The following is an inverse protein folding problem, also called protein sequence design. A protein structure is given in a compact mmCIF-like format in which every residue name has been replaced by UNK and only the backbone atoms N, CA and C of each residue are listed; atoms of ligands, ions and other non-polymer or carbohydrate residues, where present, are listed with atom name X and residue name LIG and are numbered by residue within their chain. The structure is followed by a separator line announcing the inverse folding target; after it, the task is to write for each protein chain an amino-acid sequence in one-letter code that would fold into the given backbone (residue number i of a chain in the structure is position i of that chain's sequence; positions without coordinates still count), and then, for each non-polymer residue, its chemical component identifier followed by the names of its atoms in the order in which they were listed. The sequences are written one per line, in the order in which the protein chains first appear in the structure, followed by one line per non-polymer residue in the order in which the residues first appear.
data_IF_605272698937
#
_entry.id   IF_605272698937
#
_cell.length_a   1.000
_cell.length_b   1.000
_cell.length_c   1.000
_cell.angle_alpha   90.00
_cell.angle_beta   90.00
_cell.angle_gamma   90.00
#
_symmetry.space_group_name_H-M   'P 1'
#
loop_
_entity.id
_entity.type
_entity.pdbx_description
1 polymer ?
#
# COMPACT_ATOMS: atom_id res chain seq x y z
N UNK A 1 20.92 3.52 -4.85
CA UNK A 1 19.35 3.47 -4.11
C UNK A 1 18.42 2.89 -4.69
N UNK A 2 17.63 2.46 -4.25
CA UNK A 2 15.92 1.97 -5.11
C UNK A 2 14.91 2.77 -4.73
N UNK A 3 13.81 2.75 -5.21
CA UNK A 3 12.67 3.20 -4.89
C UNK A 3 11.36 2.63 -4.70
N UNK A 4 10.59 2.73 -4.42
CA UNK A 4 9.23 1.77 -4.05
C UNK A 4 8.44 1.98 -5.29
N UNK A 5 7.36 1.33 -6.11
CA UNK A 5 6.65 2.19 -6.65
C UNK A 5 5.58 3.49 -5.95
N UNK A 6 5.55 4.31 -6.89
CA UNK A 6 5.32 5.54 -6.22
C UNK A 6 4.05 5.82 -5.81
N UNK A 7 3.40 6.20 -4.41
CA UNK A 7 2.40 6.33 -4.32
C UNK A 7 2.19 7.81 -4.13
N UNK A 8 0.35 8.32 -4.67
CA UNK A 8 0.28 10.16 -4.34
C UNK A 8 -0.31 10.30 -3.08
N UNK A 9 -0.36 11.89 -2.96
CA UNK A 9 -0.62 12.47 -2.28
C UNK A 9 -1.02 13.83 -2.78
N UNK A 10 -1.74 14.77 -1.94
CA UNK A 10 -2.62 16.16 -2.77
C UNK A 10 -1.35 16.53 -3.69
N UNK A 11 -1.90 17.09 -4.75
CA UNK A 11 -1.05 18.06 -5.75
C UNK A 11 -0.28 17.01 -6.73
N UNK A 12 -1.00 15.79 -6.83
CA UNK A 12 -0.27 15.13 -8.35
C UNK A 12 1.33 14.88 -8.23
N UNK A 13 1.92 15.13 -7.03
CA UNK A 13 3.31 14.41 -6.78
C UNK A 13 3.75 12.94 -6.45
N UNK A 14 4.47 12.38 -7.08
CA UNK A 14 4.95 11.05 -6.82
C UNK A 14 5.49 10.80 -5.52
N UNK A 15 5.96 10.24 -4.58
CA UNK A 15 6.29 9.73 -3.84
C UNK A 15 6.66 8.46 -3.64
N UNK A 16 8.06 7.96 -2.86
CA UNK A 16 8.15 6.92 -3.38
C UNK A 16 9.10 6.72 -2.29
N UNK A 17 9.34 5.11 -1.26
CA UNK A 17 10.11 5.01 -0.22
C UNK A 17 11.60 4.95 -1.12
N UNK A 18 12.40 4.75 0.01
CA UNK A 18 13.66 4.79 -0.60
C UNK A 18 14.37 4.30 0.49
N UNK A 19 15.20 2.94 -0.23
CA UNK A 19 15.95 2.33 0.51
C UNK A 19 17.50 2.01 -0.22
N UNK A 20 18.21 1.05 0.35
CA UNK A 20 19.69 1.13 -0.36
C UNK A 20 19.56 0.12 -1.62
N UNK A 21 20.53 0.14 -2.31
CA UNK A 21 20.01 -0.35 -3.87
C UNK A 21 21.10 -1.71 -3.16
N UNK A 22 21.91 -1.94 -2.03
CA UNK A 22 22.54 -3.28 -1.93
C UNK A 22 21.96 -4.30 -1.04
N UNK A 23 20.74 -3.93 -0.37
CA UNK A 23 20.40 -4.44 0.22
C UNK A 23 18.85 -4.91 -0.58
N UNK A 24 18.37 -6.18 -1.42
CA UNK A 24 17.57 -6.08 -1.81
C UNK A 24 16.43 -6.74 -1.52
N UNK A 25 16.62 -7.61 -0.35
CA UNK A 25 15.57 -8.47 0.62
C UNK A 25 15.20 -7.12 1.22
N UNK A 26 15.89 -6.02 2.13
CA UNK A 26 15.35 -5.08 2.78
C UNK A 26 14.46 -3.93 1.28
N UNK A 27 14.53 -3.88 0.47
CA UNK A 27 14.29 -3.05 -0.86
C UNK A 27 12.04 -3.95 -1.00
N UNK A 28 12.40 -5.10 -1.29
CA UNK A 28 11.21 -6.35 -1.91
C UNK A 28 10.70 -6.28 -0.11
N UNK A 29 11.15 -6.40 0.81
CA UNK A 29 10.48 -5.84 2.40
C UNK A 29 9.09 -4.93 2.34
N UNK A 30 9.82 -3.99 2.16
CA UNK A 30 9.64 -2.28 2.03
C UNK A 30 8.02 -2.32 1.00
N UNK A 31 8.72 -3.17 -0.69
CA UNK A 31 7.90 -3.02 -1.22
C UNK A 31 6.42 -3.84 -0.84
N UNK A 32 6.76 -4.92 -0.39
CA UNK A 32 5.41 -5.80 0.18
C UNK A 32 4.33 -5.26 1.17
N UNK A 33 5.49 -4.70 2.07
CA UNK A 33 4.66 -3.55 3.05
C UNK A 33 3.92 -2.79 2.17
N UNK A 34 4.37 -1.79 1.43
CA UNK A 34 3.43 -0.67 0.56
C UNK A 34 2.35 -1.46 -0.05
N UNK A 35 2.43 -2.12 -1.01
CA UNK A 35 1.78 -3.15 -1.73
C UNK A 35 0.55 -3.46 -1.05
N UNK A 36 0.75 -3.94 0.38
CA UNK A 36 -0.30 -4.61 1.32
C UNK A 36 -1.27 -3.64 1.67
N UNK A 37 -0.76 -2.46 1.91
CA UNK A 37 -1.94 -1.58 1.92
C UNK A 37 -3.01 -0.82 0.80
N UNK A 38 -2.35 -1.07 -0.36
CA UNK A 38 -3.49 -1.01 -1.57
C UNK A 38 -4.60 -2.46 -1.54
N UNK A 39 -3.65 -3.60 -1.25
CA UNK A 39 -4.72 -4.86 -1.45
C UNK A 39 -5.74 -4.93 -0.51
N UNK A 40 -5.19 -4.11 0.29
CA UNK A 40 -6.08 -4.19 1.52
C UNK A 40 -7.56 -3.60 1.05
N UNK A 41 -7.04 -2.20 0.81
CA UNK A 41 -8.07 -1.58 0.04
C UNK A 41 -8.69 -1.88 -0.77
N UNK A 42 -7.98 -2.16 -2.19
CA UNK A 42 -8.77 -3.18 -2.72
C UNK A 42 -10.08 -3.61 -2.57
N UNK A 43 -9.50 -5.29 -1.64
CA UNK A 43 -10.47 -5.93 -1.09
C UNK A 43 -11.10 -5.52 0.09
N UNK A 44 -11.35 -4.56 0.31
CA UNK A 44 -12.26 -3.44 1.38
C UNK A 44 -12.00 -4.42 3.24
N UNK A 45 -10.71 -4.49 3.03
CA UNK A 45 -9.73 -5.14 4.17
C UNK A 45 -9.95 -3.78 4.90
N UNK A 46 -9.93 -3.74 5.68
CA UNK A 46 -9.89 -2.71 7.19
C UNK A 46 -9.04 -2.93 8.63
N UNK A 47 -8.09 -1.95 8.97
CA UNK A 47 -7.35 -2.30 10.45
C UNK A 47 -8.56 -3.53 11.06
N UNK A 48 -9.40 -3.44 11.48
CA UNK A 48 -9.98 -4.18 12.32
C UNK A 48 -10.38 -5.65 11.89
N UNK A 49 -10.71 -5.97 10.32
CA UNK A 49 -10.09 -7.11 9.65
C UNK A 49 -9.38 -7.54 8.87
N UNK A 50 -8.39 -6.96 9.66
CA UNK A 50 -6.77 -7.12 8.97
C UNK A 50 -6.48 -8.78 8.79
N UNK A 51 -6.66 -9.95 9.83
CA UNK A 51 -6.92 -11.19 9.44
C UNK A 51 -7.13 -11.83 8.00
N UNK A 52 -7.96 -10.81 7.76
CA UNK A 52 -8.18 -11.64 6.21
C UNK A 52 -7.28 -11.20 5.38
N UNK A 53 -5.97 -10.25 5.67
CA UNK A 53 -5.05 -10.60 4.85
C UNK A 53 -4.39 -11.82 4.85
N UNK A 54 -4.27 -12.42 3.42
CA UNK A 54 -3.18 -13.53 3.65
C UNK A 54 -1.92 -13.93 4.40
N UNK A 55 -1.28 -14.94 4.52
CA UNK A 55 -0.55 -15.24 5.74
C UNK A 55 0.73 -15.83 4.11
N UNK A 56 2.05 -15.06 4.09
CA UNK A 56 2.83 -15.12 3.28
C UNK A 56 4.30 -15.24 4.15
N UNK A 57 4.99 -16.68 3.64
CA UNK A 57 6.60 -17.22 4.11
C UNK A 57 7.44 -16.68 3.13
N UNK A 58 7.22 -15.27 2.53
CA UNK A 58 8.22 -14.50 1.59
C UNK A 58 9.58 -14.33 2.19
N UNK A 59 9.32 -13.90 3.91
CA UNK A 59 10.91 -13.92 4.73
C UNK A 59 10.77 -14.24 5.67
N UNK A 60 10.50 -15.81 5.29
CA UNK A 60 10.64 -16.74 5.91
C UNK A 60 8.95 -17.09 7.48
N UNK A 61 9.44 -18.05 7.99
CA UNK A 61 8.36 -18.26 9.01
C UNK A 61 8.10 -17.25 10.06
N UNK A 62 8.81 -16.63 10.51
CA UNK A 62 8.81 -15.79 12.07
C UNK A 62 7.92 -14.66 11.41
N UNK A 63 7.57 -14.23 10.26
CA UNK A 63 7.22 -13.03 9.21
C UNK A 63 5.91 -13.84 8.93
N UNK A 64 5.60 -14.46 8.53
CA UNK A 64 4.32 -15.11 8.17
C UNK A 64 3.35 -14.55 8.05
N UNK A 65 2.82 -13.74 9.28
CA UNK A 65 2.05 -12.87 9.59
C UNK A 65 2.07 -11.52 9.23
N UNK A 66 3.18 -10.92 8.29
CA UNK A 66 3.47 -9.72 8.09
C UNK A 66 2.40 -8.94 7.59
N UNK A 67 2.07 -8.81 6.89
CA UNK A 67 0.60 -8.35 5.97
C UNK A 67 -0.33 -7.91 6.85
N UNK A 68 -0.79 -8.71 7.67
CA UNK A 68 -1.60 -8.69 8.56
C UNK A 68 -1.68 -8.04 9.55
N UNK A 69 -0.30 -8.20 10.40
CA UNK A 69 0.05 -7.18 11.12
C UNK A 69 0.31 -5.44 10.14
N UNK A 70 0.63 -5.58 9.19
CA UNK A 70 0.86 -4.22 8.88
C UNK A 70 -0.48 -3.52 8.95
N UNK A 71 -1.50 -3.77 8.54
CA UNK A 71 -3.01 -3.24 8.34
C UNK A 71 -2.94 -3.49 9.85
N UNK A 72 -3.30 -4.33 10.45
CA UNK A 72 -3.61 -4.14 11.96
C UNK A 72 -3.13 -3.24 12.48
N UNK A 73 -1.55 -2.78 12.07
CA UNK A 73 -1.05 -1.37 12.87
C UNK A 73 -1.27 -0.26 12.14
N UNK A 74 -1.46 0.10 11.05
CA UNK A 74 -1.76 0.84 10.40
C UNK A 74 -3.11 1.58 9.64
N UNK A 75 -3.72 0.27 9.09
CA UNK A 75 -4.87 0.18 8.24
C UNK A 75 -4.51 0.23 6.90
N UNK A 76 -5.64 0.13 5.94
CA UNK A 76 -5.71 0.58 4.63
C UNK A 76 -5.33 1.86 4.53
N UNK A 77 -4.80 1.47 2.71
CA UNK A 77 -4.41 3.15 1.77
C UNK A 77 -5.71 4.12 2.68
N UNK A 78 -7.06 3.89 2.17
CA UNK A 78 -8.16 4.60 2.70
C UNK A 78 -8.58 5.10 4.12
N UNK A 79 -7.65 4.45 4.96
CA UNK A 79 -7.75 4.62 6.39
C UNK A 79 -6.65 5.39 6.62
N UNK A 80 -5.68 5.27 6.12
CA UNK A 80 -4.72 6.29 6.45
C UNK A 80 -4.36 7.48 5.20
N UNK A 81 -4.95 7.75 4.85
CA UNK A 81 -5.16 9.19 4.19
C UNK A 81 -6.42 9.96 4.55
N UNK A 82 -7.72 8.92 5.09
CA UNK A 82 -8.21 9.37 6.05
C UNK A 82 -7.86 10.52 7.38
N UNK A 83 -7.15 9.31 8.03
CA UNK A 83 -6.32 9.88 9.12
C UNK A 83 -5.22 10.92 9.09
N UNK A 84 -4.64 11.55 7.43
CA UNK A 84 -4.00 12.51 7.79
C UNK A 84 -4.60 13.64 7.28
N UNK A 85 -5.44 13.81 6.44
CA UNK A 85 -6.27 14.62 5.43
C UNK A 85 -7.43 15.10 6.62
N UNK A 86 -7.99 14.20 7.21
CA UNK A 86 -9.53 14.02 7.73
C UNK A 86 -10.75 13.37 6.96
N UNK A 87 -11.61 13.00 7.25
CA UNK A 87 -12.80 12.05 7.02
C UNK A 87 -13.20 12.99 5.58
N UNK A 88 -13.28 14.34 5.41
CA UNK A 88 -14.38 14.64 4.68
C UNK A 88 -13.51 15.19 3.59
N UNK A 89 -12.46 14.68 3.75
CA UNK A 89 -10.81 15.24 2.32
C UNK A 89 -11.56 14.44 0.91
N UNK A 90 -12.13 14.39 0.23
CA UNK A 90 -11.87 13.82 -1.05
C UNK A 90 -11.01 13.19 -1.92
N UNK A 91 -10.39 12.00 -2.07
CA UNK A 91 -9.50 11.32 -2.58
C UNK A 91 -10.17 11.10 -4.30
N UNK A 92 -9.17 11.98 -5.24
CA UNK A 92 -9.21 12.44 -6.76
C UNK A 92 -7.93 11.56 -7.46
N UNK A 93 -8.69 11.45 -8.81
CA UNK A 93 -6.88 11.02 -9.62
C UNK A 93 -6.30 10.35 -8.80
N UNK A 94 -5.20 10.09 -9.30
CA UNK A 94 -4.20 8.99 -8.35
C UNK A 94 -4.15 8.46 -7.03
N UNK A 95 -5.06 9.03 -6.40
CA UNK A 95 -4.89 8.44 -4.95
C UNK A 95 -6.77 7.93 -4.77
N UNK A 96 -6.99 7.51 -5.70
CA UNK A 96 -7.97 6.61 -5.92
C UNK A 96 -7.68 5.03 -6.91
N UNK A 97 -7.92 4.24 -6.01
CA UNK A 97 -7.86 2.84 -6.49
C UNK A 97 -8.64 2.66 -8.22
N UNK A 98 -7.93 1.84 -8.91
CA UNK A 98 -8.41 1.86 -10.42
C UNK A 98 -9.23 1.00 -10.06
N UNK A 99 -10.52 1.36 -10.56
CA UNK A 99 -11.82 0.04 -10.27
C UNK A 99 -12.45 0.05 -11.64
N UNK A 100 -13.43 -1.03 -11.60
CA UNK A 100 -13.62 -1.40 -13.46
C UNK A 100 -13.90 -0.31 -14.39
N UNK A 101 -13.49 -0.45 -15.44
CA UNK A 101 -13.47 -1.80 -16.08
C UNK A 101 -11.66 -1.89 -15.95
N UNK A 102 -10.86 -1.32 -15.91
CA UNK A 102 -9.23 -1.37 -15.72
C UNK A 102 -8.55 -2.31 -14.28
N UNK A 103 -9.06 -2.91 -13.67
CA UNK A 103 -8.33 -3.62 -12.53
C UNK A 103 -7.39 -2.81 -11.64
N UNK A 104 -6.60 -3.74 -11.05
CA UNK A 104 -5.61 -3.50 -9.70
C UNK A 104 -4.92 -2.20 -10.14
N UNK A 105 -4.23 -1.28 -9.48
CA UNK A 105 -3.33 -0.07 -9.55
C UNK A 105 -2.50 -0.69 -9.73
N UNK A 106 -1.43 -0.55 -11.21
CA UNK A 106 -0.04 -0.60 -10.77
C UNK A 106 0.34 0.36 -11.69
N UNK A 107 0.13 1.25 -12.39
CA UNK A 107 0.15 2.18 -13.40
C UNK A 107 -0.58 3.19 -13.55
N UNK A 108 -0.17 4.54 -13.48
CA UNK A 108 -0.70 5.56 -13.62
C UNK A 108 -1.32 6.09 -15.00
N UNK A 109 -3.04 6.06 -14.89
CA UNK A 109 -3.31 6.39 -16.64
C UNK A 109 -2.17 7.52 -17.35
N UNK A 110 -1.62 6.64 -18.53
CA UNK A 110 -0.90 7.48 -19.28
C UNK A 110 -2.27 8.23 -20.71
N UNK A 111 -2.46 9.41 -20.74
CA UNK A 111 -3.04 10.12 -21.44
C UNK A 111 -3.07 9.77 -22.79
#
# INVERSE_FOLDING_TARGET
MAFSSPYFHEGGKAFALVTQDVDVQWADFVYWITMANIYAEENGITQNTSNEMPLVNLFGTDLERLLRDAILAVGNYDEMYRRVFGQNATRVGLNMLNASPFGPQHYPYLY
#
